data_IF_042538578100
#
_entry.id   IF_042538578100
#
_cell.length_a   1.000
_cell.length_b   1.000
_cell.length_c   1.000
_cell.angle_alpha   90.00
_cell.angle_beta   90.00
_cell.angle_gamma   90.00
#
_symmetry.space_group_name_H-M   'P 1'
#
loop_
_entity.id
_entity.type
_entity.pdbx_description
1 polymer ?
#
# COMPACT_ATOMS: atom_id res chain seq x y z
N UNK A 1 -1.22 -8.94 15.76
CA UNK A 1 0.20 -7.48 15.37
C UNK A 1 0.03 -7.81 13.65
N UNK A 2 0.72 -8.42 13.43
CA UNK A 2 1.06 -8.62 11.94
C UNK A 2 -0.16 -9.39 11.53
N UNK A 3 -0.45 -10.26 11.48
CA UNK A 3 -1.77 -10.64 10.48
C UNK A 3 -2.80 -9.57 10.59
N UNK A 4 -2.87 -8.38 11.43
CA UNK A 4 -4.15 -7.55 10.73
C UNK A 4 -3.46 -6.33 9.80
N UNK A 5 -2.12 -6.30 9.96
CA UNK A 5 -1.46 -4.98 9.08
C UNK A 5 -0.90 -5.57 7.79
N UNK A 6 -1.07 -7.39 7.78
CA UNK A 6 -1.31 -8.09 6.07
C UNK A 6 -2.45 -8.05 5.65
N UNK A 7 -3.71 -7.51 6.31
CA UNK A 7 -4.94 -7.82 6.32
C UNK A 7 -4.91 -6.79 5.41
N UNK A 8 -4.91 -5.44 6.17
CA UNK A 8 -4.52 -3.86 5.01
C UNK A 8 -3.80 -4.27 4.19
N UNK A 9 -2.44 -4.21 4.23
CA UNK A 9 -1.47 -4.54 2.98
C UNK A 9 -2.59 -5.20 1.78
N UNK A 10 -2.81 -6.54 1.83
CA UNK A 10 -3.64 -6.92 1.23
C UNK A 10 -5.31 -6.03 0.32
N UNK A 11 -5.43 -5.04 1.12
CA UNK A 11 -6.98 -4.16 0.65
C UNK A 11 -6.28 -3.34 -0.20
N UNK A 12 -4.92 -2.55 0.55
CA UNK A 12 -4.54 -1.72 -0.57
C UNK A 12 -4.05 -1.91 -1.81
N UNK A 13 -3.05 -3.52 -1.77
CA UNK A 13 -2.60 -3.72 -2.71
C UNK A 13 -3.98 -4.00 -4.17
N UNK A 14 -4.96 -4.56 -3.44
CA UNK A 14 -6.09 -4.90 -4.70
C UNK A 14 -6.63 -3.20 -5.27
N UNK A 15 -6.90 -2.11 -4.31
CA UNK A 15 -6.81 -0.82 -4.50
C UNK A 15 -5.54 -0.41 -6.03
N UNK A 16 -4.68 -0.83 -5.77
CA UNK A 16 -2.97 -0.10 -5.99
C UNK A 16 -3.29 -0.86 -7.69
N UNK A 17 -3.50 -2.11 -7.56
CA UNK A 17 -3.84 -2.71 -8.78
C UNK A 17 -4.82 -2.73 -10.07
N UNK A 18 -6.41 -1.73 -8.95
CA UNK A 18 -6.87 -1.54 -9.89
C UNK A 18 -6.56 -0.61 -10.93
N UNK A 19 -6.07 0.63 -9.53
CA UNK A 19 -5.60 2.17 -9.99
C UNK A 19 -4.43 1.70 -11.31
N UNK A 20 -3.10 1.10 -10.97
CA UNK A 20 -1.88 0.61 -11.78
C UNK A 20 -2.16 -0.26 -13.25
N UNK A 21 -3.52 -1.07 -12.68
CA UNK A 21 -3.84 -2.10 -13.93
C UNK A 21 -2.85 -3.10 -13.85
N UNK A 22 -2.66 -4.56 -15.17
CA UNK A 22 -2.41 -6.21 -14.43
C UNK A 22 -0.48 -5.47 -14.04
N UNK A 23 -0.29 -4.53 -14.19
CA UNK A 23 1.56 -4.29 -13.50
C UNK A 23 1.25 -4.13 -12.26
N UNK A 24 0.24 -3.64 -11.28
CA UNK A 24 0.09 -3.43 -10.30
C UNK A 24 0.71 -4.55 -9.35
N UNK A 25 0.13 -5.67 -9.82
CA UNK A 25 0.25 -6.94 -8.77
C UNK A 25 2.05 -7.05 -8.61
N UNK A 26 2.66 -6.94 -9.58
CA UNK A 26 4.29 -7.47 -9.70
C UNK A 26 4.94 -5.85 -8.51
N UNK A 27 4.61 -4.81 -8.95
CA UNK A 27 4.97 -3.25 -8.37
C UNK A 27 4.44 -3.63 -6.83
N UNK A 28 3.04 -4.50 -6.39
CA UNK A 28 2.95 -4.14 -4.99
C UNK A 28 3.61 -5.50 -4.23
N UNK A 29 3.75 -6.35 -5.02
CA UNK A 29 4.87 -7.78 -4.37
C UNK A 29 6.25 -6.90 -4.40
N UNK A 30 6.85 -6.55 -4.89
CA UNK A 30 7.74 -6.14 -4.67
C UNK A 30 7.99 -4.75 -3.41
N UNK A 31 7.43 -3.96 -3.41
CA UNK A 31 7.07 -3.18 -2.81
C UNK A 31 6.91 -3.73 -1.31
N UNK A 32 6.03 -4.87 -1.31
CA UNK A 32 5.56 -5.78 0.11
C UNK A 32 6.88 -6.28 0.85
N UNK A 33 7.59 -6.81 -0.38
CA UNK A 33 8.81 -7.71 -0.07
C UNK A 33 10.05 -6.07 0.83
N UNK A 34 10.43 -5.26 0.07
CA UNK A 34 10.94 -4.24 0.57
C UNK A 34 10.59 -3.45 1.59
N UNK A 35 9.02 -3.20 1.84
CA UNK A 35 8.55 -3.20 3.24
C UNK A 35 8.76 -4.23 3.99
N UNK A 36 8.29 -5.60 4.13
CA UNK A 36 8.45 -6.31 5.24
C UNK A 36 10.31 -6.71 6.08
N UNK A 37 11.50 -6.70 4.87
CA UNK A 37 12.69 -6.22 5.00
C UNK A 37 13.26 -5.30 5.95
N UNK A 38 12.74 -4.17 5.65
CA UNK A 38 12.87 -2.85 6.27
C UNK A 38 12.66 -3.12 8.36
N UNK A 39 11.81 -4.02 8.67
CA UNK A 39 11.83 -4.78 10.11
C UNK A 39 10.55 -3.95 10.76
N UNK A 40 11.04 -4.05 11.90
CA UNK A 40 9.38 -3.19 13.13
C UNK A 40 8.13 -2.38 12.23
N UNK A 41 7.28 -3.33 11.73
CA UNK A 41 6.00 -3.44 11.26
C UNK A 41 4.97 -3.41 12.38
N UNK A 42 4.77 -3.03 13.52
CA UNK A 42 3.80 -3.08 14.54
C UNK A 42 3.18 -1.93 14.53
N UNK A 43 2.73 -1.28 13.83
CA UNK A 43 2.27 -0.38 13.82
C UNK A 43 1.05 0.40 12.60
N UNK A 44 0.04 0.98 12.77
CA UNK A 44 -0.82 1.16 11.44
C UNK A 44 -0.19 2.01 10.93
N UNK A 45 0.91 3.38 11.81
CA UNK A 45 1.58 4.30 10.45
C UNK A 45 3.08 3.66 10.04
N UNK A 46 3.36 2.26 10.30
CA UNK A 46 4.07 1.51 9.51
C UNK A 46 3.03 1.19 7.90
N UNK A 47 1.96 0.62 8.32
CA UNK A 47 0.95 1.07 6.66
C UNK A 47 0.88 2.29 6.32
N UNK A 48 1.18 3.08 6.55
CA UNK A 48 0.59 4.47 5.81
C UNK A 48 2.30 4.29 5.26
N UNK A 49 3.21 4.29 5.79
CA UNK A 49 4.55 4.22 4.70
C UNK A 49 4.67 3.27 3.86
N UNK A 50 4.00 2.36 3.58
CA UNK A 50 3.58 1.17 2.40
C UNK A 50 2.73 1.83 1.08
N UNK A 51 1.85 2.76 2.00
CA UNK A 51 0.88 3.14 1.12
C UNK A 51 1.40 4.59 0.29
N UNK A 52 2.64 5.42 0.59
CA UNK A 52 3.53 6.22 0.18
C UNK A 52 4.67 5.19 -0.81
N UNK A 53 4.99 3.94 -0.48
CA UNK A 53 5.64 3.41 -1.76
C UNK A 53 5.13 3.43 -2.77
N UNK A 54 3.83 2.45 -2.58
CA UNK A 54 3.00 2.33 -3.96
C UNK A 54 2.61 3.83 -4.44
N UNK A 55 2.56 4.80 -3.55
CA UNK A 55 2.09 5.90 -4.31
C UNK A 55 3.02 6.39 -5.71
N UNK A 56 4.15 6.34 -5.52
CA UNK A 56 5.39 6.77 -5.99
C UNK A 56 5.36 6.24 -7.44
N UNK A 57 4.40 4.88 -7.81
CA UNK A 57 4.21 4.44 -8.80
C UNK A 57 3.26 5.15 -9.81
N UNK A 58 2.58 6.06 -9.00
CA UNK A 58 1.79 6.36 -9.61
C UNK A 58 1.98 7.79 -10.32
N UNK A 59 1.93 8.11 -11.17
CA UNK A 59 3.03 9.69 -11.87
C UNK A 59 1.74 10.58 -11.85
N UNK A 60 0.65 10.20 -12.26
CA UNK A 60 -0.89 11.19 -12.35
C UNK A 60 -0.97 11.67 -11.03
N UNK A 61 -1.09 12.79 -10.55
CA UNK A 61 -0.73 13.18 -9.31
C UNK A 61 -2.19 13.59 -8.44
N UNK A 62 -3.48 14.03 -9.38
CA UNK A 62 -4.43 13.46 -9.19
C UNK A 62 -5.32 12.30 -8.32
N UNK A 63 -4.55 11.12 -9.37
CA UNK A 63 -5.12 9.31 -9.42
C UNK A 63 -4.20 9.04 -8.15
N UNK A 64 -2.90 9.57 -7.87
CA UNK A 64 -2.44 9.73 -6.30
C UNK A 64 -2.58 10.10 -5.61
N UNK A 65 -3.05 11.11 -5.08
CA UNK A 65 -3.83 11.57 -4.18
C UNK A 65 -5.39 10.81 -3.81
N UNK A 66 -5.73 10.62 -4.93
CA UNK A 66 -7.37 9.80 -4.83
C UNK A 66 -6.80 8.05 -3.94
N UNK A 67 -5.42 7.22 -4.52
CA UNK A 67 -5.39 6.06 -4.34
C UNK A 67 -4.77 6.42 -2.73
N UNK A 68 -3.90 7.81 -2.54
CA UNK A 68 -3.80 7.86 -1.04
C UNK A 68 -5.09 7.89 -0.10
N UNK A 69 -5.56 8.68 0.13
CA UNK A 69 -7.22 8.94 0.90
C UNK A 69 -7.53 7.55 0.75
N UNK A 70 -8.09 6.81 0.01
CA UNK A 70 -8.69 5.73 -0.31
C UNK A 70 -7.94 4.03 0.55
N UNK A 71 -6.62 3.91 0.25
CA UNK A 71 -5.75 3.38 1.17
C UNK A 71 -5.71 4.07 2.62
N UNK A 72 -5.62 4.85 2.99
CA UNK A 72 -5.81 5.55 4.21
C UNK A 72 -7.17 5.52 4.80
N UNK A 73 -8.42 4.91 4.26
CA UNK A 73 -9.59 4.72 5.03
C UNK A 73 -9.22 3.47 5.63
N UNK A 74 -8.60 2.49 4.34
CA UNK A 74 -8.24 0.86 5.14
C UNK A 74 -7.45 0.48 5.98
N UNK A 75 -6.73 1.96 6.78
CA UNK A 75 -5.93 1.92 7.75
C UNK A 75 -6.78 2.17 9.11
N UNK A 76 -7.75 2.73 8.91
CA UNK A 76 -8.52 3.51 10.06
C UNK A 76 -9.91 2.48 10.79
N UNK A 77 -9.62 1.39 10.00
CA UNK A 77 -10.84 0.20 9.79
C UNK A 77 -10.33 -0.51 11.64
#
# INVERSE_FOLDING_TARGET
MLPTLLRMCAAIDQLFIVEVGPFGRQLAEDARAVWLDAGNRLRPADVEQYVEMLAQYIDDPERRAAFVTDARACIRL
#
